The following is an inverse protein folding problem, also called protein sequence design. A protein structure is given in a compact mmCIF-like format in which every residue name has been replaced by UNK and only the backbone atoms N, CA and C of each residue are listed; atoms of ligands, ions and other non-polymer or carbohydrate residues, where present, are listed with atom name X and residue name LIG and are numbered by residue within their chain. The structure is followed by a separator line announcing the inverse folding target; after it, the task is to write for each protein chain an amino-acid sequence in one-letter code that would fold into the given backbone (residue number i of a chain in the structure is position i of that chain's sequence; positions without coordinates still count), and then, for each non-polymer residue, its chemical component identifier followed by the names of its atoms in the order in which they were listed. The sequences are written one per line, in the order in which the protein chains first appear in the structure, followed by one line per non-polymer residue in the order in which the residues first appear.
data_IF_324204973938
#
_entry.id   IF_324204973938
#
_cell.length_a   1.000
_cell.length_b   1.000
_cell.length_c   1.000
_cell.angle_alpha   90.00
_cell.angle_beta   90.00
_cell.angle_gamma   90.00
#
_symmetry.space_group_name_H-M   'P 1'
#
loop_
_entity.id
_entity.type
_entity.pdbx_description
1 polymer ?
#
# COMPACT_ATOMS: atom_id res chain seq x y z
N UNK A 1 -1.76 -0.35 -19.68
CA UNK A 1 -2.10 -1.46 -20.09
C UNK A 1 -3.08 -2.01 -19.21
N UNK A 2 -4.60 -2.68 -19.49
CA UNK A 2 -5.54 -2.75 -18.50
C UNK A 2 -5.20 -2.60 -16.56
N UNK A 3 -4.30 -3.37 -16.95
CA UNK A 3 -3.81 -3.69 -15.06
C UNK A 3 -3.00 -2.28 -14.50
N UNK A 4 -2.41 -1.59 -15.14
CA UNK A 4 -1.88 -0.23 -14.64
C UNK A 4 -3.27 0.63 -14.27
N UNK A 5 -4.27 -0.07 -15.71
CA UNK A 5 -5.26 1.62 -15.49
C UNK A 5 -5.83 0.81 -14.35
N UNK A 6 -6.79 -0.58 -14.06
CA UNK A 6 -7.06 -0.51 -13.15
C UNK A 6 -6.66 -0.28 -11.55
N UNK A 7 -5.02 -0.42 -11.48
CA UNK A 7 -4.26 -0.22 -10.35
C UNK A 7 -4.35 1.57 -10.23
N UNK A 8 -4.45 2.20 -11.01
CA UNK A 8 -4.37 4.02 -10.54
C UNK A 8 -5.63 4.18 -10.05
N UNK A 9 -6.90 3.50 -10.68
CA UNK A 9 -8.20 3.95 -10.71
C UNK A 9 -8.51 3.75 -9.45
N UNK A 10 -8.39 2.25 -8.72
CA UNK A 10 -8.00 1.54 -7.74
C UNK A 10 -7.67 2.84 -6.55
N UNK A 11 -6.16 3.32 -6.95
CA UNK A 11 -6.08 3.92 -5.97
C UNK A 11 -6.35 5.50 -6.03
N UNK A 12 -7.11 6.11 -6.82
CA UNK A 12 -7.62 7.38 -6.60
C UNK A 12 -8.72 7.12 -6.10
N UNK A 13 -9.77 6.09 -5.98
CA UNK A 13 -10.87 5.74 -4.89
C UNK A 13 -10.55 5.90 -3.29
N UNK A 14 -9.29 4.93 -3.24
CA UNK A 14 -8.77 4.61 -2.00
C UNK A 14 -8.43 6.13 -1.16
N UNK A 15 -7.47 6.99 -1.87
CA UNK A 15 -7.22 8.18 -1.26
C UNK A 15 -8.47 8.77 -1.15
N UNK A 16 -9.20 8.95 -2.38
CA UNK A 16 -10.57 10.15 -1.86
C UNK A 16 -11.35 9.48 -0.92
N UNK A 17 -11.50 8.37 -0.58
CA UNK A 17 -12.13 7.32 0.35
C UNK A 17 -13.49 7.11 0.24
N UNK A 18 -13.35 6.67 -1.40
CA UNK A 18 -14.55 6.79 -1.98
C UNK A 18 -14.68 4.61 -1.86
N UNK A 19 -16.10 4.58 -2.26
CA UNK A 19 -16.50 3.43 -2.32
C UNK A 19 -16.28 2.33 -3.23
N UNK A 20 -14.73 1.50 -2.83
CA UNK A 20 -14.47 0.42 -4.16
C UNK A 20 -15.74 -0.40 -4.50
N UNK A 21 -15.70 -0.29 -5.45
CA UNK A 21 -17.10 -1.53 -6.26
C UNK A 21 -16.60 -2.74 -6.05
N UNK A 22 -17.67 -3.81 -5.85
CA UNK A 22 -17.22 -5.09 -5.44
C UNK A 22 -17.27 -5.71 -7.64
N UNK A 23 -16.22 -6.87 -7.63
CA UNK A 23 -16.10 -7.28 -8.77
C UNK A 23 -17.18 -7.96 -9.44
N UNK A 24 -17.50 -7.68 -10.45
CA UNK A 24 -19.10 -8.42 -10.85
C UNK A 24 -18.93 -9.93 -11.46
N UNK A 25 -19.79 -10.61 -11.01
CA UNK A 25 -19.16 -12.41 -11.74
C UNK A 25 -19.42 -12.37 -13.25
N UNK A 26 -18.52 -13.07 -13.74
CA UNK A 26 -17.80 -13.63 -14.99
C UNK A 26 -19.38 -14.10 -15.37
N UNK A 27 -20.68 -14.73 -15.21
CA UNK A 27 -21.92 -15.20 -15.44
C UNK A 27 -22.37 -14.05 -15.98
N UNK A 28 -22.27 -13.09 -15.27
CA UNK A 28 -23.55 -11.71 -15.48
C UNK A 28 -22.70 -10.50 -16.31
N UNK A 29 -21.70 -11.18 -17.19
CA UNK A 29 -21.15 -10.24 -18.24
C UNK A 29 -21.34 -10.53 -19.76
N UNK A 30 -22.47 -9.49 -20.58
CA UNK A 30 -22.74 -10.17 -21.54
C UNK A 30 -21.60 -9.54 -22.60
N UNK A 31 -21.36 -10.40 -23.67
CA UNK A 31 -20.24 -10.11 -24.23
C UNK A 31 -20.85 -9.47 -25.66
N UNK A 32 -20.42 -8.31 -26.72
CA UNK A 32 -21.05 -7.88 -28.22
C UNK A 32 -20.40 -8.88 -29.08
N UNK A 33 -20.85 -9.19 -30.35
CA UNK A 33 -19.56 -10.05 -31.46
C UNK A 33 -18.41 -9.04 -31.58
N UNK A 34 -17.56 -10.05 -31.79
CA UNK A 34 -16.15 -9.74 -31.90
C UNK A 34 -15.04 -9.18 -30.04
N UNK A 35 -16.05 -9.27 -28.96
CA UNK A 35 -15.58 -9.16 -27.86
C UNK A 35 -15.01 -10.19 -26.83
N UNK A 36 -13.72 -10.15 -27.06
CA UNK A 36 -12.81 -10.99 -25.56
C UNK A 36 -13.10 -10.66 -24.23
N UNK A 37 -13.56 -11.29 -23.15
CA UNK A 37 -13.31 -11.29 -21.76
C UNK A 37 -12.12 -11.74 -21.73
N UNK A 38 -11.13 -10.49 -20.39
CA UNK A 38 -9.93 -10.66 -19.91
C UNK A 38 -10.14 -10.80 -18.40
N UNK A 39 -9.62 -11.46 -17.28
CA UNK A 39 -9.63 -11.36 -16.10
C UNK A 39 -8.60 -10.72 -15.98
N UNK A 40 -8.17 -9.23 -14.74
CA UNK A 40 -7.26 -8.40 -14.56
C UNK A 40 -7.42 -8.87 -12.89
N UNK A 41 -6.35 -8.86 -12.33
CA UNK A 41 -6.09 -8.99 -10.62
C UNK A 41 -5.31 -7.96 -10.15
N UNK A 42 -6.15 -7.40 -9.03
CA UNK A 42 -5.79 -6.22 -8.49
C UNK A 42 -5.78 -6.77 -6.70
N UNK A 43 -4.72 -6.94 -5.70
CA UNK A 43 -4.51 -6.70 -4.42
C UNK A 43 -4.49 -5.40 -4.20
N UNK A 44 -5.75 -4.16 -3.43
CA UNK A 44 -5.48 -3.31 -2.95
C UNK A 44 -4.03 -2.97 -2.01
N UNK A 45 -4.00 -3.70 -1.12
CA UNK A 45 -2.65 -3.63 -0.41
C UNK A 45 -1.80 -3.38 -0.98
N UNK A 46 -1.23 -3.61 -1.93
CA UNK A 46 -0.05 -3.91 -2.85
C UNK A 46 0.08 -2.83 -3.77
N UNK A 47 -0.96 -2.15 -4.03
CA UNK A 47 -1.19 -0.76 -4.86
C UNK A 47 -1.23 -0.03 -4.02
N UNK A 48 -2.21 0.18 -2.42
CA UNK A 48 -1.32 1.35 -1.80
C UNK A 48 0.13 1.44 -1.34
N UNK A 49 0.81 0.53 -1.10
CA UNK A 49 2.10 0.04 -0.96
C UNK A 49 3.05 0.39 -2.12
N UNK A 50 2.54 0.01 -3.34
CA UNK A 50 3.52 0.78 -5.22
C UNK A 50 3.25 2.19 -4.95
N UNK A 51 1.90 2.83 -4.68
CA UNK A 51 2.25 4.46 -5.20
C UNK A 51 1.89 5.11 -3.92
N UNK A 52 1.63 4.90 -2.72
CA UNK A 52 1.93 5.89 -1.37
C UNK A 52 3.26 4.96 -0.80
N UNK A 53 4.68 5.07 -1.90
CA UNK A 53 5.75 4.57 -1.42
C UNK A 53 6.71 5.86 -0.68
N UNK A 54 6.24 7.23 -0.65
CA UNK A 54 6.90 8.64 -0.60
C UNK A 54 7.37 8.34 1.14
N UNK A 55 8.67 8.09 0.70
CA UNK A 55 9.15 8.40 2.34
C UNK A 55 9.03 9.82 2.72
N UNK A 56 8.47 9.65 4.06
CA UNK A 56 7.97 11.60 4.61
C UNK A 56 8.80 10.99 5.75
N UNK A 57 9.63 12.29 5.66
CA UNK A 57 10.57 12.70 7.02
C UNK A 57 10.02 12.79 8.42
N UNK A 58 10.21 11.87 9.43
CA UNK A 58 9.46 12.32 10.77
C UNK A 58 10.42 13.30 11.45
N UNK A 59 10.34 13.81 12.67
CA UNK A 59 11.02 14.47 13.78
C UNK A 59 10.50 13.97 15.24
N UNK A 60 10.76 13.61 15.75
CA UNK A 60 10.71 12.88 17.36
C UNK A 60 11.44 13.25 18.33
N UNK A 61 11.09 12.96 19.45
CA UNK A 61 11.94 12.96 20.65
C UNK A 61 12.11 11.32 21.32
N UNK A 62 13.45 11.45 21.71
CA UNK A 62 13.75 10.27 22.74
C UNK A 62 14.78 10.58 23.57
N UNK A 63 14.96 10.02 24.64
CA UNK A 63 15.76 10.42 25.99
C UNK A 63 17.12 10.06 25.30
N UNK A 64 18.10 11.16 25.92
CA UNK A 64 19.28 11.16 25.27
C UNK A 64 20.67 10.04 25.69
N UNK A 65 20.27 9.38 26.54
CA UNK A 65 20.53 8.06 26.84
C UNK A 65 20.62 6.87 25.94
N UNK A 66 19.42 6.38 25.27
CA UNK A 66 18.83 5.87 24.31
C UNK A 66 19.54 6.16 23.21
N UNK A 67 19.38 7.42 22.42
CA UNK A 67 20.25 7.93 21.02
C UNK A 67 21.81 7.60 21.27
N UNK A 68 21.95 7.90 22.80
CA UNK A 68 23.93 7.23 22.46
C UNK A 68 24.06 6.02 22.59
N UNK A 69 23.16 5.14 22.96
CA UNK A 69 23.07 3.78 22.74
C UNK A 69 23.11 3.54 21.54
N UNK A 70 22.02 3.92 21.21
CA UNK A 70 21.58 3.61 19.52
C UNK A 70 22.95 3.78 18.32
N UNK A 71 23.09 5.01 18.33
CA UNK A 71 23.94 5.39 17.56
C UNK A 71 25.58 4.60 17.87
N UNK A 72 26.13 4.13 19.20
CA UNK A 72 26.87 3.68 19.22
C UNK A 72 27.12 2.24 18.44
N UNK A 73 25.41 1.46 18.28
CA UNK A 73 25.08 0.26 17.93
C UNK A 73 25.03 0.35 16.47
N UNK A 74 25.00 1.58 15.93
CA UNK A 74 24.75 1.94 14.51
C UNK A 74 22.76 1.80 14.43
N UNK A 75 22.31 1.59 15.11
CA UNK A 75 20.70 1.85 14.75
C UNK A 75 20.71 2.66 13.73
N UNK A 76 19.55 1.99 12.62
CA UNK A 76 19.08 2.73 11.53
C UNK A 76 17.59 3.45 12.38
N UNK A 77 17.38 4.38 12.33
CA UNK A 77 16.37 4.86 13.36
C UNK A 77 15.10 4.79 12.58
N UNK A 78 15.08 5.33 11.31
CA UNK A 78 14.16 5.14 10.31
C UNK A 78 13.53 3.72 10.11
N UNK A 79 14.33 2.62 9.94
CA UNK A 79 14.21 1.26 9.60
C UNK A 79 13.59 0.76 10.76
N UNK A 80 14.08 0.53 11.45
CA UNK A 80 13.60 0.41 13.46
C UNK A 80 12.29 0.83 13.26
N UNK A 81 11.67 2.32 13.28
CA UNK A 81 11.05 2.98 13.52
C UNK A 81 9.45 2.08 12.18
N UNK A 82 9.89 2.15 11.22
CA UNK A 82 8.87 1.25 10.24
C UNK A 82 9.03 -0.25 10.74
N UNK A 83 9.88 -0.94 10.85
CA UNK A 83 9.71 -2.53 11.41
C UNK A 83 8.18 -1.76 12.63
N UNK A 84 9.14 -1.28 14.27
CA UNK A 84 7.68 -1.25 14.89
C UNK A 84 6.54 -0.63 14.76
N UNK A 85 6.73 0.42 14.19
CA UNK A 85 5.08 0.62 13.47
C UNK A 85 4.23 -0.61 13.04
N UNK A 86 4.82 -1.20 11.62
CA UNK A 86 4.19 -2.46 11.22
C UNK A 86 3.92 -3.53 12.05
N UNK A 87 4.72 -3.98 12.81
CA UNK A 87 4.32 -4.63 14.86
C UNK A 87 2.96 -4.11 15.23
N UNK A 88 3.32 -2.89 15.47
CA UNK A 88 2.50 -2.12 16.62
C UNK A 88 0.82 -2.32 15.66
N UNK A 89 0.79 -2.33 14.37
CA UNK A 89 -0.53 -2.37 13.78
C UNK A 89 -0.95 -3.04 13.19
N UNK A 90 -0.13 -4.22 13.45
CA UNK A 90 -0.61 -5.87 12.79
C UNK A 90 -0.29 -5.85 11.30
N UNK A 91 0.12 -5.26 10.89
CA UNK A 91 0.71 -4.54 8.93
C UNK A 91 1.92 -5.61 8.94
N UNK A 92 2.14 -6.89 9.77
CA UNK A 92 3.20 -7.74 9.68
C UNK A 92 2.87 -8.57 8.11
N UNK A 93 3.78 -8.26 6.55
CA UNK A 93 3.80 -9.22 5.95
C UNK A 93 4.75 -10.93 6.33
#
# INVERSE_FOLDING_TARGET
MAEDALKLCLFDLYEDGEKIPEAKKIENIKLESNQTLIIVKANLKEIIKEYDNKAVKKTLTIPSWLNKEAEKAHVNFSQLLQKSLKNHLDLND
#
